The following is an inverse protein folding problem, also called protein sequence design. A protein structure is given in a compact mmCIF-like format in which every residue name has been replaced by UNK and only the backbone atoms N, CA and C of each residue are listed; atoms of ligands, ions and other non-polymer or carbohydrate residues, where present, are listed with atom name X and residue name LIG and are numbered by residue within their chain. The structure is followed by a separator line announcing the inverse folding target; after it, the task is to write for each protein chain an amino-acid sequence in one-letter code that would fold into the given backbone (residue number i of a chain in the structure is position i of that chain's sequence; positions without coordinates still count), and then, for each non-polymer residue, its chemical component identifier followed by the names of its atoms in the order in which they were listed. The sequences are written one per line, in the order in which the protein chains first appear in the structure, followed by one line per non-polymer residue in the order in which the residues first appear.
data_IF_391738312689
#
_entry.id   IF_391738312689
#
_cell.length_a   1.000
_cell.length_b   1.000
_cell.length_c   1.000
_cell.angle_alpha   90.00
_cell.angle_beta   90.00
_cell.angle_gamma   90.00
#
_symmetry.space_group_name_H-M   'P 1'
#
loop_
_entity.id
_entity.type
_entity.pdbx_description
1 polymer ?
#
# COMPACT_ATOMS: atom_id res chain seq x y z
N UNK A 1 -8.98 -31.44 13.21
CA UNK A 1 -8.27 -30.57 12.60
C UNK A 1 -9.25 -30.06 11.60
N UNK A 2 -10.08 -29.20 11.05
CA UNK A 2 -11.09 -28.89 10.12
C UNK A 2 -10.59 -27.74 9.55
N UNK A 3 -10.09 -27.95 8.57
CA UNK A 3 -9.99 -27.12 7.59
C UNK A 3 -10.98 -26.47 6.97
N UNK A 4 -12.01 -26.92 6.94
CA UNK A 4 -13.57 -26.29 6.10
C UNK A 4 -14.01 -25.02 6.74
N UNK A 5 -13.34 -24.46 7.82
CA UNK A 5 -14.08 -23.00 8.84
C UNK A 5 -13.40 -21.99 8.48
N UNK A 6 -12.58 -21.85 7.77
CA UNK A 6 -11.06 -21.06 7.82
C UNK A 6 -11.26 -20.02 6.31
N UNK A 7 -11.11 -20.69 5.52
CA UNK A 7 -11.07 -20.57 3.94
C UNK A 7 -12.57 -19.60 3.34
N UNK A 8 -12.54 -18.04 3.06
CA UNK A 8 -13.74 -17.61 2.95
C UNK A 8 -14.03 -18.15 1.40
N UNK A 9 -15.14 -18.41 1.18
CA UNK A 9 -16.17 -18.98 -0.37
C UNK A 9 -15.72 -17.98 -1.38
N UNK A 10 -16.13 -18.92 -2.62
CA UNK A 10 -15.94 -17.93 -4.09
C UNK A 10 -17.03 -16.80 -3.85
N UNK A 11 -17.78 -16.65 -3.50
CA UNK A 11 -18.75 -15.53 -3.50
C UNK A 11 -18.18 -13.88 -2.48
N UNK A 12 -17.50 -14.47 -1.60
CA UNK A 12 -16.55 -13.70 -1.28
C UNK A 12 -15.35 -12.59 -1.81
N UNK A 13 -14.99 -13.70 -2.81
CA UNK A 13 -14.08 -13.45 -3.30
C UNK A 13 -13.74 -12.55 -4.40
N UNK A 14 -15.84 -12.46 -5.16
CA UNK A 14 -15.97 -12.28 -5.89
C UNK A 14 -16.79 -10.82 -5.42
N UNK A 15 -17.14 -10.97 -4.64
CA UNK A 15 -17.89 -9.73 -4.12
C UNK A 15 -17.04 -8.56 -3.72
N UNK A 16 -15.72 -9.05 -3.18
CA UNK A 16 -14.35 -7.98 -2.96
C UNK A 16 -13.85 -7.14 -3.71
N UNK A 17 -13.67 -8.15 -5.36
CA UNK A 17 -13.71 -8.31 -6.84
C UNK A 17 -13.90 -6.73 -6.99
N UNK A 18 -14.95 -7.20 -7.23
CA UNK A 18 -15.92 -6.45 -7.50
C UNK A 18 -16.44 -4.81 -6.84
N UNK A 19 -15.97 -4.87 -5.49
CA UNK A 19 -16.41 -3.64 -4.45
C UNK A 19 -14.97 -2.87 -5.03
N UNK A 20 -13.65 -3.06 -5.39
CA UNK A 20 -12.36 -2.84 -5.36
C UNK A 20 -12.28 -2.61 -6.68
N UNK A 21 -12.66 -3.24 -7.62
CA UNK A 21 -13.10 -2.71 -9.30
C UNK A 21 -13.96 -1.35 -9.43
N UNK A 22 -15.05 -1.23 -8.60
CA UNK A 22 -15.99 0.02 -8.52
C UNK A 22 -15.38 1.14 -8.00
N UNK A 23 -14.25 1.16 -6.87
CA UNK A 23 -13.44 1.89 -5.89
C UNK A 23 -12.51 2.07 -6.81
N UNK A 24 -12.37 1.84 -7.91
CA UNK A 24 -10.86 2.12 -8.67
C UNK A 24 -11.74 3.06 -9.73
N UNK A 25 -12.49 2.29 -10.64
CA UNK A 25 -13.23 2.95 -11.41
C UNK A 25 -14.11 5.01 -11.04
N UNK A 26 -14.47 4.53 -10.10
CA UNK A 26 -14.54 6.31 -9.56
C UNK A 26 -13.68 6.60 -9.00
N UNK A 27 -11.80 6.55 -8.42
CA UNK A 27 -10.81 7.00 -8.71
C UNK A 27 -10.45 7.81 -9.68
N UNK A 28 -10.31 6.93 -10.76
CA UNK A 28 -10.03 6.72 -12.45
C UNK A 28 -11.07 8.17 -12.71
N UNK A 29 -12.42 8.64 -12.75
CA UNK A 29 -13.22 9.39 -12.75
C UNK A 29 -12.61 10.48 -12.59
N UNK A 30 -12.10 11.16 -11.16
CA UNK A 30 -11.65 12.14 -10.81
C UNK A 30 -10.06 12.59 -11.70
N UNK A 31 -10.41 13.56 -12.25
CA UNK A 31 -9.44 14.10 -12.62
C UNK A 31 -7.96 13.81 -12.16
N UNK A 32 -7.00 13.28 -11.90
CA UNK A 32 -5.37 14.01 -11.41
C UNK A 32 -5.43 15.55 -11.33
N UNK A 33 -5.42 15.77 -9.85
CA UNK A 33 -5.11 17.35 -9.59
C UNK A 33 -4.24 17.52 -9.93
N UNK A 34 -4.18 18.49 -11.36
CA UNK A 34 -3.51 18.98 -12.54
C UNK A 34 -2.53 20.69 -11.92
N UNK A 35 -3.58 21.01 -10.75
CA UNK A 35 -2.91 21.90 -9.56
C UNK A 35 -1.37 21.55 -9.25
N UNK A 36 -0.53 22.75 -9.22
CA UNK A 36 0.90 22.61 -8.68
C UNK A 36 0.69 22.26 -6.78
N UNK A 37 1.44 20.96 -6.39
CA UNK A 37 1.11 20.54 -4.69
C UNK A 37 1.71 21.70 -4.05
N UNK A 38 0.87 21.72 -3.16
CA UNK A 38 1.93 22.83 -2.50
C UNK A 38 2.92 22.97 -1.18
N UNK A 39 2.33 21.63 -0.61
CA UNK A 39 3.65 20.27 0.52
C UNK A 39 3.93 19.11 -0.23
N UNK A 40 5.09 18.93 0.01
CA UNK A 40 5.46 17.30 -0.25
C UNK A 40 5.48 16.48 1.07
N UNK A 41 5.18 15.33 1.39
CA UNK A 41 5.42 14.71 2.44
C UNK A 41 6.38 13.56 1.95
N UNK A 42 7.62 13.04 2.06
CA UNK A 42 7.78 11.95 1.65
C UNK A 42 8.46 11.61 3.09
N UNK A 43 7.85 9.60 3.20
CA UNK A 43 7.83 9.08 3.91
C UNK A 43 9.42 7.83 3.60
N UNK A 44 10.49 7.68 4.21
CA UNK A 44 11.80 7.24 4.12
C UNK A 44 11.65 6.01 5.40
N UNK A 45 11.60 4.78 4.96
CA UNK A 45 11.85 3.95 6.45
C UNK A 45 12.98 3.12 5.56
N UNK A 46 14.42 3.09 6.65
CA UNK A 46 15.23 2.38 6.26
C UNK A 46 14.81 0.66 6.30
N UNK A 47 15.01 -0.02 5.13
CA UNK A 47 14.70 -1.46 5.58
C UNK A 47 13.48 -1.79 5.03
N UNK A 48 12.44 -0.95 4.41
CA UNK A 48 11.52 -1.18 3.74
C UNK A 48 10.84 -1.75 3.02
N UNK A 49 11.34 -3.05 2.76
CA UNK A 49 11.22 -4.02 1.77
C UNK A 49 9.78 -4.38 1.75
N UNK A 50 9.22 -5.40 0.35
CA UNK A 50 7.86 -5.69 0.41
C UNK A 50 7.83 -7.43 1.26
N UNK A 51 8.61 -8.00 1.99
CA UNK A 51 8.73 -8.73 3.24
C UNK A 51 8.28 -7.89 4.26
N UNK A 52 9.53 -6.89 4.47
CA UNK A 52 9.21 -6.13 5.90
C UNK A 52 7.33 -5.39 5.94
N UNK A 53 6.88 -4.97 5.28
CA UNK A 53 5.78 -4.67 4.92
C UNK A 53 4.79 -5.90 5.07
N UNK A 54 4.90 -6.98 4.65
CA UNK A 54 3.97 -7.51 4.61
C UNK A 54 4.30 -8.56 6.37
N UNK A 55 5.15 -8.60 6.54
CA UNK A 55 5.29 -9.19 7.84
C UNK A 55 4.54 -7.86 9.35
N UNK A 56 4.65 -6.53 8.70
CA UNK A 56 4.09 -5.21 9.39
C UNK A 56 2.76 -5.26 9.42
N UNK A 57 1.93 -5.89 7.94
CA UNK A 57 0.47 -6.07 8.43
C UNK A 57 0.07 -7.57 9.07
N UNK A 58 0.95 -8.42 9.01
CA UNK A 58 0.33 -9.32 9.69
C UNK A 58 0.40 -9.02 11.36
N UNK A 59 1.59 -8.59 11.81
CA UNK A 59 1.89 -8.26 13.22
C UNK A 59 0.78 -7.41 13.51
N UNK A 60 0.52 -6.29 12.64
CA UNK A 60 -0.65 -5.33 13.24
C UNK A 60 -1.97 -6.24 13.64
N UNK A 61 -2.40 -7.01 12.51
CA UNK A 61 -3.70 -7.44 12.16
C UNK A 61 -3.30 -8.37 13.49
N UNK A 62 -2.82 -9.33 14.28
CA UNK A 62 -2.67 -10.16 15.23
C UNK A 62 -2.29 -9.08 16.52
N UNK A 63 -1.82 -7.88 16.58
CA UNK A 63 -2.11 -6.91 17.66
C UNK A 63 -3.35 -6.84 17.97
N UNK A 64 -4.12 -6.72 16.95
CA UNK A 64 -5.61 -6.03 16.96
C UNK A 64 -6.08 -7.44 17.12
N UNK A 65 -5.79 -8.83 17.48
CA UNK A 65 -6.83 -10.13 17.57
C UNK A 65 -7.15 -10.37 17.13
N UNK A 66 -6.74 -10.59 15.39
CA UNK A 66 -7.08 -10.23 14.08
C UNK A 66 -6.00 -11.77 13.47
N UNK A 67 -6.42 -12.63 12.59
CA UNK A 67 -6.07 -13.70 11.84
C UNK A 67 -4.37 -13.06 11.50
N UNK A 68 -4.52 -11.74 11.22
CA UNK A 68 -3.24 -10.79 10.42
C UNK A 68 -3.09 -10.48 9.21
N UNK A 69 -3.61 -11.60 8.04
CA UNK A 69 -3.73 -11.28 7.25
C UNK A 69 -4.33 -10.13 5.74
N UNK A 70 -5.42 -9.99 6.74
CA UNK A 70 -6.85 -9.10 6.75
C UNK A 70 -6.51 -7.24 7.26
N UNK A 71 -4.85 -7.20 7.59
CA UNK A 71 -4.72 -5.98 8.39
C UNK A 71 -4.21 -4.73 7.03
N UNK A 72 -4.59 -3.79 7.05
CA UNK A 72 -4.09 -2.64 5.98
C UNK A 72 -3.27 -1.91 6.56
N UNK A 73 -2.06 -1.31 6.65
CA UNK A 73 -1.27 -0.46 6.50
C UNK A 73 -1.67 0.81 6.20
N UNK A 74 -1.11 2.16 6.60
CA UNK A 74 -1.67 3.69 5.91
C UNK A 74 -0.96 3.44 4.63
N UNK A 75 -0.27 3.30 4.75
CA UNK A 75 0.79 3.52 3.32
C UNK A 75 -0.26 2.68 1.89
N UNK A 76 -1.40 1.28 2.41
CA UNK A 76 -1.81 0.60 1.68
C UNK A 76 -2.87 1.47 0.86
N UNK A 77 -3.71 2.47 1.73
CA UNK A 77 -4.73 3.23 1.33
C UNK A 77 -4.19 4.46 0.18
N UNK A 78 -2.54 4.40 -0.25
CA UNK A 78 -2.83 5.39 -1.38
C UNK A 78 -3.21 5.47 -2.46
N UNK A 79 -3.30 6.31 -3.12
CA UNK A 79 -4.04 6.07 -4.29
C UNK A 79 -2.83 5.52 -5.16
N UNK A 80 -1.47 5.74 -5.15
CA UNK A 80 -0.70 5.45 -6.24
C UNK A 80 0.62 4.43 -5.08
N UNK A 81 1.34 3.55 -5.93
CA UNK A 81 2.36 2.51 -5.54
C UNK A 81 3.14 2.63 -6.95
N UNK A 82 4.09 2.75 -6.32
CA UNK A 82 5.40 2.42 -7.60
C UNK A 82 6.75 1.54 -7.02
N UNK A 83 6.80 0.99 -8.15
CA UNK A 83 8.56 -0.24 -7.57
C UNK A 83 9.70 0.88 -7.94
N UNK A 84 10.41 1.31 -7.13
CA UNK A 84 11.85 1.80 -7.31
C UNK A 84 12.89 0.58 -7.52
N UNK A 85 13.66 0.83 -8.41
CA UNK A 85 14.91 -0.21 -8.74
C UNK A 85 15.78 0.54 -7.67
N UNK A 86 16.41 -0.21 -6.30
CA UNK A 86 17.67 0.40 -5.99
C UNK A 86 18.63 -0.63 -6.46
N UNK A 87 19.48 0.24 -6.87
CA UNK A 87 21.33 -0.20 -7.13
C UNK A 87 22.40 0.86 -6.72
N UNK A 88 23.52 0.11 -6.15
CA UNK A 88 24.33 1.19 -5.80
C UNK A 88 25.24 0.94 -6.57
N UNK A 89 26.27 1.75 -6.93
CA UNK A 89 27.19 2.09 -8.14
C UNK A 89 28.41 1.18 -7.72
N UNK A 90 28.98 1.03 -6.31
CA UNK A 90 30.12 0.44 -5.86
C UNK A 90 30.13 -0.50 -4.67
N UNK A 91 28.94 -1.08 -4.43
CA UNK A 91 28.91 -2.39 -4.21
C UNK A 91 29.21 -3.36 -4.62
N UNK A 92 31.17 -4.03 -4.53
CA UNK A 92 31.34 -4.84 -5.17
C UNK A 92 31.25 -6.35 -4.40
N UNK A 93 30.23 -6.59 -4.41
CA UNK A 93 29.69 -8.18 -4.05
C UNK A 93 28.18 -7.97 -3.99
N UNK A 94 27.81 -9.08 -5.29
CA UNK A 94 26.73 -9.30 -5.49
C UNK A 94 25.53 -9.63 -4.35
N UNK A 95 24.47 -8.73 -4.14
CA UNK A 95 23.38 -8.97 -3.08
C UNK A 95 23.59 -7.76 -2.45
N UNK A 96 22.80 -6.19 -2.74
CA UNK A 96 21.79 -5.39 -1.42
C UNK A 96 21.07 -5.26 -2.66
N UNK A 97 19.98 -5.91 -3.35
CA UNK A 97 18.55 -5.10 -3.45
C UNK A 97 17.75 -4.58 -2.07
N UNK A 98 17.74 -3.42 -1.70
CA UNK A 98 16.92 -2.91 -0.47
C UNK A 98 15.90 -2.49 -1.55
N UNK A 99 14.50 -3.22 -1.35
CA UNK A 99 13.62 -2.66 -1.56
C UNK A 99 12.96 -1.43 -1.17
N UNK A 100 12.95 -0.60 -1.69
CA UNK A 100 12.42 0.89 -1.29
C UNK A 100 11.24 0.68 -1.45
N UNK A 101 9.77 0.43 -1.31
CA UNK A 101 8.40 0.82 -1.27
C UNK A 101 8.47 2.49 -1.44
N UNK A 102 8.29 3.33 -2.74
CA UNK A 102 7.71 4.41 -2.48
C UNK A 102 6.17 4.79 -2.43
N UNK A 103 5.65 5.07 -1.37
CA UNK A 103 4.26 5.79 -1.17
C UNK A 103 3.77 7.15 -1.25
N UNK A 104 3.83 7.11 -2.80
CA UNK A 104 2.87 8.79 -2.79
C UNK A 104 1.31 8.62 -2.39
N UNK A 105 1.31 9.96 -1.48
CA UNK A 105 -0.17 9.92 -0.86
C UNK A 105 0.04 11.75 -1.12
N UNK A 106 -1.14 12.72 -1.93
CA UNK A 106 -1.24 13.69 -1.96
C UNK A 106 -2.58 13.93 -0.93
N UNK A 107 -2.06 14.78 -0.27
CA UNK A 107 -3.17 15.14 0.92
C UNK A 107 -3.90 16.63 0.02
N UNK A 108 -5.13 16.63 -0.28
CA UNK A 108 -6.03 17.39 -0.98
C UNK A 108 -6.42 18.39 -0.07
N UNK A 109 -5.87 19.30 0.96
CA UNK A 109 -6.53 19.88 1.66
C UNK A 109 -6.33 21.27 0.98
N UNK A 110 -6.41 21.34 -0.78
CA UNK A 110 -6.77 22.87 -1.16
C UNK A 110 -8.20 23.95 -0.29
N UNK A 111 -7.34 24.56 0.78
CA UNK A 111 -8.47 25.81 1.27
C UNK A 111 -8.62 26.65 0.29
N UNK A 112 -9.67 26.62 -0.51
CA UNK A 112 -10.09 27.63 -1.45
C UNK A 112 -10.77 28.91 -0.70
N UNK A 113 -9.68 29.87 -0.21
CA UNK A 113 -9.89 31.06 0.25
C UNK A 113 -10.05 32.21 -0.30
N UNK A 114 -11.46 32.88 -0.73
CA UNK A 114 -11.90 33.90 -0.68
C UNK A 114 -11.33 35.16 -1.99
#
# INVERSE_FOLDING_TARGET
MQWSRLSPDREFWYENARLELARRLDRSGTPLRHDRAKNVVVFVGDGLGLATLTAARILKGQKEGKTGEEGWLAWDLFPAVALAKVRLINCTGGNVAEDVGLYVGCDGEGVAGT
#
